data_IF_040518986816
#
_entry.id   IF_040518986816
#
_cell.length_a   1.000
_cell.length_b   1.000
_cell.length_c   1.000
_cell.angle_alpha   90.00
_cell.angle_beta   90.00
_cell.angle_gamma   90.00
#
_symmetry.space_group_name_H-M   'P 1'
#
loop_
_entity.id
_entity.type
_entity.pdbx_description
1 polymer ?
#
# COMPACT_ATOMS: atom_id res chain seq x y z
N UNK A 1 31.38 -11.58 4.74
CA UNK A 1 30.17 -11.35 4.48
C UNK A 1 30.89 -9.52 4.59
N UNK A 2 30.60 -8.80 3.64
CA UNK A 2 31.12 -7.56 3.72
C UNK A 2 29.86 -6.95 4.74
N UNK A 3 29.92 -5.66 5.13
CA UNK A 3 28.59 -4.59 5.52
C UNK A 3 27.83 -3.91 4.10
N UNK A 4 28.96 -3.64 3.41
CA UNK A 4 28.33 -2.91 1.67
C UNK A 4 27.55 -4.04 1.00
N UNK A 5 28.13 -5.00 1.29
CA UNK A 5 27.12 -6.36 0.23
C UNK A 5 25.62 -6.77 1.59
N UNK A 6 25.77 -6.55 2.58
CA UNK A 6 24.56 -6.64 2.94
C UNK A 6 23.58 -5.35 3.16
N UNK A 7 23.91 -4.49 3.30
CA UNK A 7 23.24 -3.41 2.94
C UNK A 7 22.69 -3.25 1.54
N UNK A 8 23.57 -3.86 0.46
CA UNK A 8 22.82 -3.63 -0.63
C UNK A 8 21.82 -5.07 -0.95
N UNK A 9 22.29 -6.08 -0.19
CA UNK A 9 20.80 -6.91 -0.55
C UNK A 9 19.54 -6.08 0.05
N UNK A 10 19.82 -5.97 1.30
CA UNK A 10 18.68 -4.72 2.43
C UNK A 10 18.35 -4.25 1.43
N UNK A 11 18.91 -3.04 0.72
CA UNK A 11 17.90 -2.62 -0.15
C UNK A 11 17.57 -2.68 -1.45
N UNK A 12 17.73 -3.79 -2.16
CA UNK A 12 17.05 -4.96 -2.93
C UNK A 12 16.01 -5.60 -2.07
N UNK A 13 15.67 -5.70 -1.02
CA UNK A 13 14.75 -6.69 -0.91
C UNK A 13 13.88 -5.65 -0.79
N UNK A 14 14.27 -4.09 0.24
CA UNK A 14 13.22 -3.37 0.21
C UNK A 14 13.07 -2.78 -0.98
N UNK A 15 13.31 -2.83 -1.92
CA UNK A 15 12.40 -2.27 -3.45
C UNK A 15 11.27 -3.30 -3.96
N UNK A 16 11.71 -4.30 -3.84
CA UNK A 16 10.98 -5.33 -3.78
C UNK A 16 9.35 -5.11 -2.63
N UNK A 17 9.74 -5.01 -1.74
CA UNK A 17 8.83 -4.65 -0.65
C UNK A 17 7.99 -3.40 -1.24
N UNK A 18 8.62 -2.45 -1.63
CA UNK A 18 8.05 -1.20 -1.96
C UNK A 18 6.93 -1.56 -3.02
N UNK A 19 6.99 -2.55 -4.54
CA UNK A 19 6.94 -2.89 -5.26
C UNK A 19 5.17 -3.59 -4.85
N UNK A 20 5.59 -4.18 -3.99
CA UNK A 20 4.41 -5.28 -3.11
C UNK A 20 3.53 -4.51 -2.93
N UNK A 21 4.01 -3.42 -1.90
CA UNK A 21 2.81 -2.55 -1.41
C UNK A 21 2.22 -1.32 -2.05
N UNK A 22 2.98 -1.02 -3.25
CA UNK A 22 2.45 -0.17 -4.55
C UNK A 22 1.07 -1.46 -4.79
N UNK A 23 1.47 -2.69 -5.37
CA UNK A 23 0.53 -3.66 -5.97
C UNK A 23 -0.82 -3.92 -4.99
N UNK A 24 -0.34 -3.79 -3.85
CA UNK A 24 -1.51 -3.77 -2.76
C UNK A 24 -2.32 -2.47 -2.75
N UNK A 25 -1.79 -1.49 -3.18
CA UNK A 25 -3.10 -0.21 -3.30
C UNK A 25 -3.43 -0.49 -4.29
N UNK A 26 -3.06 -0.61 -5.52
CA UNK A 26 -3.51 -0.68 -6.61
C UNK A 26 -4.77 -2.03 -6.45
N UNK A 27 -4.21 -2.78 -6.10
CA UNK A 27 -5.53 -3.87 -5.56
C UNK A 27 -6.78 -3.53 -4.65
N UNK A 28 -6.25 -2.50 -3.58
CA UNK A 28 -7.36 -2.05 -2.89
C UNK A 28 -8.26 -1.14 -3.82
N UNK A 29 -7.78 0.02 -4.41
CA UNK A 29 -8.35 0.83 -5.28
C UNK A 29 -9.41 0.32 -6.54
N UNK A 30 -9.07 -1.15 -6.92
CA UNK A 30 -9.98 -2.10 -7.90
C UNK A 30 -11.17 -2.62 -6.44
N UNK A 31 -10.71 -3.13 -5.62
CA UNK A 31 -11.54 -3.66 -4.65
C UNK A 31 -12.65 -2.53 -4.46
N UNK A 32 -12.44 -1.40 -4.24
CA UNK A 32 -12.88 -0.34 -3.79
C UNK A 32 -14.27 0.26 -5.06
N UNK A 33 -13.16 0.64 -6.11
CA UNK A 33 -14.19 1.10 -7.75
C UNK A 33 -14.98 -0.26 -8.13
N UNK A 34 -14.55 -1.30 -7.57
CA UNK A 34 -15.67 -2.38 -7.79
C UNK A 34 -16.57 -2.73 -6.99
N UNK A 35 -16.81 -2.27 -5.30
CA UNK A 35 -17.33 -2.33 -4.73
C UNK A 35 -18.42 -1.08 -4.56
N UNK A 36 -18.06 0.25 -5.28
CA UNK A 36 -18.35 1.28 -5.45
C UNK A 36 -19.80 1.23 -6.90
N UNK A 37 -19.30 0.26 -7.47
CA UNK A 37 -20.03 0.03 -8.74
C UNK A 37 -21.05 -0.78 -8.46
N UNK A 38 -20.81 -1.85 -8.09
CA UNK A 38 -21.70 -3.00 -7.35
C UNK A 38 -23.13 -2.05 -6.48
N UNK A 39 -22.17 -1.29 -5.50
CA UNK A 39 -23.55 -0.68 -4.87
C UNK A 39 -23.94 0.65 -5.54
N UNK A 40 -23.80 1.13 -6.76
CA UNK A 40 -24.48 2.25 -7.91
C UNK A 40 -25.30 1.13 -8.29
N UNK A 41 -24.93 -0.15 -8.77
CA UNK A 41 -25.97 -1.32 -9.86
C UNK A 41 -27.23 -1.18 -9.10
N UNK A 42 -27.09 -1.63 -7.72
CA UNK A 42 -27.75 -2.58 -6.59
C UNK A 42 -28.79 -1.45 -5.96
N UNK A 43 -28.51 -0.28 -5.54
CA UNK A 43 -28.79 0.70 -4.51
C UNK A 43 -29.35 1.73 -5.39
N UNK A 44 -29.05 2.19 -6.79
CA UNK A 44 -29.13 3.16 -7.44
C UNK A 44 -28.83 4.64 -6.86
N UNK A 45 -28.06 4.69 -5.71
CA UNK A 45 -28.06 5.54 -5.12
C UNK A 45 -26.48 5.46 -3.83
N UNK A 46 -25.43 6.25 -4.41
CA UNK A 46 -24.09 6.76 -3.59
C UNK A 46 -24.39 6.44 -1.77
N UNK A 47 -25.58 7.14 -1.36
CA UNK A 47 -25.63 7.52 -0.30
C UNK A 47 -25.80 6.32 0.73
N UNK A 48 -25.85 5.13 0.28
CA UNK A 48 -26.26 3.74 1.20
C UNK A 48 -25.06 3.01 1.44
N UNK A 49 -23.80 3.94 0.77
CA UNK A 49 -22.55 4.00 1.51
C UNK A 49 -22.18 4.10 2.92
N UNK A 50 -22.79 5.37 3.19
CA UNK A 50 -22.94 6.49 4.56
C UNK A 50 -23.75 6.09 5.32
N UNK A 51 -24.80 5.66 5.06
CA UNK A 51 -25.70 5.15 6.04
C UNK A 51 -26.48 3.94 5.77
N UNK A 52 -26.00 2.81 6.36
CA UNK A 52 -26.93 1.42 6.20
C UNK A 52 -28.12 0.75 6.15
N UNK A 53 -29.08 1.77 6.74
CA UNK A 53 -30.10 1.49 7.09
C UNK A 53 -30.96 1.70 6.11
N UNK A 54 -30.57 2.15 5.11
CA UNK A 54 -31.57 2.16 3.68
C UNK A 54 -31.34 1.28 2.56
N UNK A 55 -30.55 0.24 3.16
CA UNK A 55 -30.41 -0.95 2.07
C UNK A 55 -31.33 -1.82 2.43
N UNK A 56 -31.89 -2.18 0.78
CA UNK A 56 -32.80 -3.16 0.51
C UNK A 56 -32.22 -4.42 0.85
N UNK A 57 -33.12 -5.31 1.94
CA UNK A 57 -32.50 -6.66 2.79
C UNK A 57 -31.92 -7.61 1.43
N UNK A 58 -31.13 -7.26 1.24
CA UNK A 58 -30.73 -8.20 -0.75
C UNK A 58 -29.39 -8.24 0.00
N UNK A 59 -28.83 -9.42 -0.40
CA UNK A 59 -27.48 -10.18 0.13
C UNK A 59 -26.63 -9.24 -0.78
N UNK A 60 -26.61 -9.08 -2.21
CA UNK A 60 -26.22 -8.33 -2.90
C UNK A 60 -26.15 -6.50 -2.43
N UNK A 61 -26.90 -6.09 -2.05
CA UNK A 61 -26.47 -4.58 -1.59
C UNK A 61 -25.52 -4.68 -0.22
N UNK A 62 -25.11 -5.56 0.51
CA UNK A 62 -24.77 -5.63 1.75
C UNK A 62 -22.90 -5.73 1.06
N UNK A 63 -23.21 -7.17 -0.10
CA UNK A 63 -21.51 -7.09 -0.39
C UNK A 63 -21.00 -5.89 -1.14
N UNK A 64 -21.74 -5.23 -1.73
CA UNK A 64 -20.87 -4.25 -2.35
C UNK A 64 -20.66 -2.94 -1.13
N UNK A 65 -20.58 -2.86 0.14
CA UNK A 65 -20.95 -1.78 0.85
C UNK A 65 -19.79 -2.70 1.53
N UNK A 66 -19.26 -4.27 1.72
CA UNK A 66 -18.29 -4.89 2.46
C UNK A 66 -17.12 -4.61 1.67
N UNK A 67 -17.20 -5.00 0.21
CA UNK A 67 -15.87 -5.11 -1.01
C UNK A 67 -15.59 -3.65 -0.62
N UNK A 68 -16.37 -2.64 -0.81
CA UNK A 68 -15.99 -1.26 -1.01
C UNK A 68 -15.30 -0.85 0.80
N UNK A 69 -15.32 -0.93 1.80
CA UNK A 69 -14.89 -0.88 3.23
C UNK A 69 -13.75 -1.70 3.05
N UNK A 70 -13.54 -2.84 2.34
CA UNK A 70 -12.42 -3.85 2.88
C UNK A 70 -11.36 -3.50 1.87
N UNK A 71 -11.65 -3.04 0.45
CA UNK A 71 -10.94 -2.28 -0.28
C UNK A 71 -10.54 -0.71 -0.42
N UNK A 72 -11.40 -0.06 0.53
CA UNK A 72 -10.76 1.09 1.70
C UNK A 72 -9.70 1.03 2.39
N UNK A 73 -9.72 -0.02 3.24
CA UNK A 73 -9.03 -0.75 4.04
C UNK A 73 -7.70 -0.84 3.53
N UNK A 74 -7.81 -1.94 2.73
CA UNK A 74 -6.71 -2.43 1.90
C UNK A 74 -5.46 -1.20 0.89
N UNK A 75 -6.33 -0.57 0.90
CA UNK A 75 -5.72 0.91 -0.31
C UNK A 75 -5.07 1.72 0.99
N UNK A 76 -5.45 2.18 2.21
CA UNK A 76 -5.00 3.04 3.29
C UNK A 76 -3.22 2.42 3.50
N UNK A 77 -4.11 0.97 4.11
CA UNK A 77 -2.65 -0.05 4.26
C UNK A 77 -1.59 -0.10 3.67
N UNK A 78 -2.11 -0.02 2.01
CA UNK A 78 -0.93 -0.54 1.03
C UNK A 78 -0.17 1.00 1.05
N UNK A 79 -1.00 2.55 0.73
CA UNK A 79 -0.64 3.53 0.99
C UNK A 79 0.91 3.91 1.96
N UNK A 80 0.37 3.40 3.39
CA UNK A 80 1.18 3.10 4.59
C UNK A 80 2.26 2.73 4.37
N UNK A 81 2.30 1.10 3.76
CA UNK A 81 3.31 0.62 3.78
C UNK A 81 4.14 1.17 2.63
N UNK A 82 3.56 1.59 1.69
CA UNK A 82 4.39 2.29 0.07
C UNK A 82 5.20 3.41 0.90
N UNK A 83 5.08 3.82 2.15
CA UNK A 83 5.95 4.96 2.47
C UNK A 83 6.81 5.09 3.48
N UNK A 84 5.93 3.87 4.35
CA UNK A 84 6.67 3.64 5.17
C UNK A 84 8.70 2.14 4.61
N UNK A 85 8.19 1.49 3.23
CA UNK A 85 9.10 1.57 2.93
C UNK A 85 10.20 2.02 1.64
N UNK A 86 9.49 3.42 1.32
CA UNK A 86 10.22 4.61 0.54
C UNK A 86 11.36 5.22 1.74
N UNK A 87 10.86 5.58 3.32
CA UNK A 87 11.63 6.03 4.19
C UNK A 87 12.89 4.52 4.43
N UNK A 88 12.54 3.70 4.80
CA UNK A 88 13.32 2.95 4.58
C UNK A 88 14.17 2.73 3.50
N UNK A 89 14.03 2.90 2.45
CA UNK A 89 15.00 2.46 1.12
C UNK A 89 15.94 3.98 1.38
N UNK A 90 15.67 5.24 1.86
CA UNK A 90 16.16 6.12 1.52
C UNK A 90 16.99 6.03 3.06
N UNK A 91 17.13 5.47 4.25
CA UNK A 91 17.96 5.22 4.88
C UNK A 91 19.12 4.59 4.54
N UNK A 92 18.83 3.01 4.18
CA UNK A 92 19.83 2.41 3.62
C UNK A 92 20.70 3.12 2.75
N UNK A 93 20.38 3.94 1.87
CA UNK A 93 21.03 4.20 0.42
C UNK A 93 21.66 5.83 1.31
N UNK A 94 21.01 6.25 2.08
CA UNK A 94 22.38 7.19 2.77
C UNK A 94 23.17 7.12 3.73
N UNK A 95 22.91 5.49 4.31
CA UNK A 95 24.04 4.73 5.06
C UNK A 95 25.29 4.24 4.34
N UNK A 96 24.76 3.86 2.81
CA UNK A 96 26.07 3.54 2.08
C UNK A 96 26.60 4.82 1.25
N UNK A 97 26.28 5.85 1.27
CA UNK A 97 26.58 7.22 0.36
C UNK A 97 27.40 7.70 1.66
N UNK A 98 27.23 7.28 2.93
CA UNK A 98 28.06 8.08 4.25
C UNK A 98 29.76 6.88 4.21
N UNK A 99 29.36 6.07 4.42
CA UNK A 99 30.10 4.78 4.11
C UNK A 99 31.40 5.22 3.08
N UNK A 100 30.20 4.97 1.75
CA UNK A 100 31.57 5.66 0.50
C UNK A 100 32.56 6.75 0.51
N UNK A 101 31.83 7.65 1.36
CA UNK A 101 32.12 8.52 1.86
C UNK A 101 33.48 9.11 2.47
N UNK A 102 33.12 7.96 3.38
CA UNK A 102 34.46 8.22 4.63
C UNK A 102 35.45 7.70 4.05
N UNK A 103 35.37 6.22 2.93
CA UNK A 103 36.14 5.45 2.57
C UNK A 103 37.18 6.19 1.42
N UNK A 104 36.05 7.05 0.58
CA UNK A 104 37.16 8.03 0.14
C UNK A 104 38.07 8.96 0.86
N UNK A 105 37.89 9.36 2.05
CA UNK A 105 38.87 10.36 2.70
C UNK A 105 39.34 9.51 3.32
N UNK A 106 40.08 8.20 3.30
CA UNK A 106 40.54 7.79 4.41
C UNK A 106 40.79 7.19 6.06
N UNK A 107 39.75 7.47 5.81
CA UNK A 107 39.35 8.16 7.61
C UNK A 107 39.31 6.43 7.91
N UNK A 108 39.23 5.86 9.29
CA UNK A 108 39.13 4.48 10.01
C UNK A 108 37.76 4.34 10.16
#
# INVERSE_FOLDING_TARGET
>A
MSLEDWLHRKAEENAHNEILAFLLAVLGMNLLMGGLLMSLIVAGELRVLLNPYNLSPSFTAYSGFILSAVGFTILILGFILVIYYSRKRLWYISKIEECAGKRRRGEP
#
